data_IF_950265836374
#
_entry.id   IF_950265836374
#
_cell.length_a   1.000
_cell.length_b   1.000
_cell.length_c   1.000
_cell.angle_alpha   90.00
_cell.angle_beta   90.00
_cell.angle_gamma   90.00
#
_symmetry.space_group_name_H-M   'P 1'
#
loop_
_entity.id
_entity.type
_entity.pdbx_description
1 polymer ?
#
# COMPACT_ATOMS: atom_id res chain seq x y z
N UNK A 1 -15.44 -3.05 -4.49
CA UNK A 1 -14.59 -3.53 -3.69
C UNK A 1 -13.31 -1.70 -4.39
N UNK A 2 -13.34 -0.91 -3.38
CA UNK A 2 -13.50 0.37 -4.07
C UNK A 2 -12.03 0.72 -3.76
N UNK A 3 -11.11 -0.30 -3.00
CA UNK A 3 -9.63 0.07 -2.86
C UNK A 3 -9.32 -1.75 -2.36
N UNK A 4 -7.76 -1.81 -2.89
CA UNK A 4 -7.12 -3.34 -1.98
C UNK A 4 -5.59 -2.92 -1.90
N UNK A 5 -4.91 -3.77 -1.48
CA UNK A 5 -3.41 -3.50 -1.16
C UNK A 5 -2.76 -4.70 -0.43
N UNK A 6 -2.09 -5.40 -0.70
CA UNK A 6 -0.74 -6.43 0.04
C UNK A 6 0.51 -5.58 0.88
N UNK A 7 0.50 -6.50 1.65
CA UNK A 7 1.54 -6.02 2.84
C UNK A 7 2.88 -7.28 2.16
N UNK A 8 3.86 -6.62 2.67
CA UNK A 8 5.20 -7.45 2.88
C UNK A 8 6.19 -6.82 3.37
N UNK A 9 7.28 -7.65 4.51
CA UNK A 9 8.49 -7.31 5.05
C UNK A 9 9.05 -6.06 4.24
N UNK A 10 9.59 -6.61 2.65
CA UNK A 10 10.56 -6.07 2.07
C UNK A 10 9.30 -4.82 1.57
N UNK A 11 8.59 -4.74 1.19
CA UNK A 11 7.77 -3.81 0.15
C UNK A 11 6.73 -3.18 0.90
N UNK A 12 6.47 -3.01 2.39
CA UNK A 12 5.35 -2.31 2.91
C UNK A 12 3.74 -2.38 2.85
N UNK A 13 3.52 -1.60 2.09
CA UNK A 13 2.23 -1.46 1.97
C UNK A 13 1.74 -1.22 0.37
N UNK A 14 1.79 -2.75 -0.88
CA UNK A 14 1.40 -2.06 -2.11
C UNK A 14 0.36 -2.28 -2.68
N UNK A 15 -0.39 -0.73 -3.37
CA UNK A 15 -1.58 -0.69 -3.70
C UNK A 15 -1.64 -2.25 -4.87
N UNK A 16 -2.76 -2.45 -4.73
CA UNK A 16 -3.36 -3.69 -6.06
C UNK A 16 -4.68 -2.32 -6.79
N UNK A 17 -4.72 -2.21 -7.81
CA UNK A 17 -5.21 -1.81 -9.19
C UNK A 17 -6.33 -2.74 -9.77
N UNK A 18 -6.09 -4.13 -9.86
CA UNK A 18 -6.43 -4.93 -10.73
C UNK A 18 -6.67 -6.55 -10.15
N UNK A 19 -7.30 -7.41 -10.42
CA UNK A 19 -7.06 -8.84 -10.39
C UNK A 19 -8.18 -9.42 -11.70
N UNK A 20 -7.64 -10.10 -12.00
CA UNK A 20 -8.50 -11.50 -13.35
C UNK A 20 -8.71 -9.88 -13.92
N UNK A 21 -7.78 -9.46 -14.52
CA UNK A 21 -8.30 -8.34 -15.64
C UNK A 21 -9.94 -7.58 -14.82
N UNK A 22 -10.05 -7.16 -14.13
CA UNK A 22 -11.13 -6.48 -13.09
C UNK A 22 -10.64 -5.73 -12.20
N UNK A 23 -10.42 -4.27 -13.07
CA UNK A 23 -10.15 -2.92 -12.09
C UNK A 23 -10.64 -2.82 -11.05
N UNK A 24 -10.37 -2.47 -9.87
CA UNK A 24 -10.65 -2.50 -8.37
C UNK A 24 -10.51 -0.76 -8.62
N UNK A 25 -12.12 -0.21 -7.88
CA UNK A 25 -12.64 0.91 -7.82
C UNK A 25 -12.42 1.67 -9.27
N UNK A 26 -11.36 3.16 -9.40
CA UNK A 26 -11.34 3.68 -10.46
C UNK A 26 -9.99 3.05 -11.02
N UNK A 27 -9.24 1.85 -11.00
CA UNK A 27 -8.05 1.68 -11.53
C UNK A 27 -6.92 2.28 -11.18
N UNK A 28 -6.81 2.51 -10.14
CA UNK A 28 -6.06 3.92 -9.34
C UNK A 28 -5.82 3.47 -8.51
N UNK A 29 -4.62 3.58 -7.58
CA UNK A 29 -4.51 3.33 -6.26
C UNK A 29 -5.15 4.32 -5.23
N UNK A 30 -6.53 3.72 -4.22
CA UNK A 30 -7.18 4.60 -3.94
C UNK A 30 -6.65 5.43 -2.78
N UNK A 31 -7.16 6.65 -2.25
CA UNK A 31 -7.03 7.39 -1.09
C UNK A 31 -6.52 6.74 0.25
N UNK A 32 -6.86 6.10 0.65
CA UNK A 32 -6.67 5.01 2.10
C UNK A 32 -5.57 4.09 2.18
N UNK A 33 -5.36 3.65 0.55
CA UNK A 33 -4.42 2.52 0.91
C UNK A 33 -2.92 3.61 0.69
N UNK A 34 -3.34 4.94 -0.45
CA UNK A 34 -2.15 5.85 -0.13
C UNK A 34 -1.49 6.59 1.20
N UNK A 35 -2.18 6.79 1.46
CA UNK A 35 -2.58 7.77 3.40
C UNK A 35 -1.73 6.34 3.84
N UNK A 36 -2.04 5.01 4.03
CA UNK A 36 -1.15 3.84 4.62
C UNK A 36 0.03 3.50 4.28
N UNK A 37 0.37 3.56 2.97
CA UNK A 37 1.52 3.92 2.61
C UNK A 37 2.64 4.60 2.47
N UNK A 38 2.23 5.89 2.85
CA UNK A 38 3.02 6.94 3.24
C UNK A 38 3.35 6.96 4.86
N UNK A 39 2.02 6.44 5.35
CA UNK A 39 2.23 6.32 7.09
C UNK A 39 3.27 5.79 7.62
N UNK A 40 3.24 4.24 6.41
CA UNK A 40 3.74 2.93 6.96
C UNK A 40 5.43 3.07 6.51
N UNK A 41 5.47 4.09 5.97
CA UNK A 41 7.01 4.36 5.25
C UNK A 41 7.67 5.02 6.06
N UNK A 42 7.00 6.32 6.54
CA UNK A 42 7.64 7.53 7.61
C UNK A 42 7.67 6.82 8.80
N UNK A 43 6.75 5.92 9.73
CA UNK A 43 6.51 4.84 10.60
C UNK A 43 7.91 3.79 10.42
N UNK A 44 8.11 3.10 9.25
CA UNK A 44 9.40 2.50 9.16
C UNK A 44 10.80 3.23 9.40
N UNK A 45 10.86 4.42 8.52
CA UNK A 45 12.16 5.40 8.36
C UNK A 45 12.32 5.57 10.18
N UNK A 46 11.05 6.07 10.79
CA UNK A 46 11.32 6.57 12.46
C UNK A 46 11.75 5.74 13.22
N UNK A 47 11.94 4.21 13.01
CA UNK A 47 12.17 3.29 13.99
C UNK A 47 12.76 2.04 13.50
N UNK A 48 13.73 2.23 12.67
CA UNK A 48 14.53 1.44 11.91
C UNK A 48 15.53 1.37 13.67
N UNK A 49 16.33 -0.07 13.44
CA UNK A 49 17.22 0.06 14.06
C UNK A 49 18.34 0.05 13.80
N UNK A 50 19.56 0.52 14.15
CA UNK A 50 21.16 0.55 13.49
C UNK A 50 21.11 -0.65 13.46
N UNK A 51 22.14 -1.08 12.42
CA UNK A 51 23.09 -2.02 11.72
C UNK A 51 24.18 -2.48 12.77
#
# INVERSE_FOLDING_TARGET
MDEAFLTSSSRGVLPIVMIDDQPIGAGAPGVLTRELQQRYDAWTEAHLEPI
#
